data_IF_840395497819
#
_entry.id   IF_840395497819
#
_cell.length_a   1.000
_cell.length_b   1.000
_cell.length_c   1.000
_cell.angle_alpha   90.00
_cell.angle_beta   90.00
_cell.angle_gamma   90.00
#
_symmetry.space_group_name_H-M   'P 1'
#
loop_
_entity.id
_entity.type
_entity.pdbx_description
1 polymer ?
#
# COMPACT_ATOMS: atom_id res chain seq x y z
N UNK A 1 9.51 -17.86 -2.09
CA UNK A 1 8.44 -16.54 -1.44
C UNK A 1 8.55 -15.35 -2.52
N UNK A 2 7.16 -15.01 -2.72
CA UNK A 2 7.62 -13.95 -3.57
C UNK A 2 6.11 -13.55 -3.85
N UNK A 3 5.61 -13.03 -2.56
CA UNK A 3 4.30 -12.09 -2.65
C UNK A 3 4.35 -11.32 -3.94
N UNK A 4 3.91 -11.61 -4.87
CA UNK A 4 3.74 -10.37 -6.23
C UNK A 4 2.96 -9.64 -5.42
N UNK A 5 3.39 -8.57 -4.73
CA UNK A 5 2.83 -7.25 -4.76
C UNK A 5 3.32 -6.23 -5.69
N UNK A 6 2.09 -5.33 -6.05
CA UNK A 6 2.02 -4.78 -7.38
C UNK A 6 1.07 -3.94 -7.84
N UNK A 7 0.80 -3.15 -8.51
CA UNK A 7 -0.16 -1.58 -8.68
C UNK A 7 -0.46 -2.22 -9.90
N UNK A 8 -1.62 -1.35 -9.96
CA UNK A 8 -2.64 -1.45 -11.63
C UNK A 8 -2.91 0.29 -11.45
N UNK A 9 -2.18 0.94 -12.69
CA UNK A 9 -2.53 2.49 -12.79
C UNK A 9 -3.34 2.42 -13.88
N UNK A 10 -4.21 3.57 -13.81
CA UNK A 10 -5.24 3.53 -15.08
C UNK A 10 -5.34 5.10 -15.20
N UNK A 11 -4.63 5.27 -16.34
CA UNK A 11 -4.90 6.76 -16.74
C UNK A 11 -6.04 7.36 -17.33
N UNK A 12 -6.19 8.85 -17.58
CA UNK A 12 -7.37 9.30 -18.38
C UNK A 12 -6.72 8.92 -19.72
N UNK A 13 -8.27 8.98 -20.59
CA UNK A 13 -7.99 8.84 -22.26
C UNK A 13 -6.97 10.20 -22.27
N UNK A 14 -7.16 11.46 -21.92
CA UNK A 14 -6.62 12.37 -22.41
C UNK A 14 -5.21 12.74 -22.05
N UNK A 15 -4.05 11.38 -20.82
CA UNK A 15 -3.22 11.34 -20.72
C UNK A 15 -2.62 10.46 -21.60
N UNK A 16 -3.46 9.34 -22.21
CA UNK A 16 -2.76 8.64 -22.85
C UNK A 16 -2.55 9.43 -24.33
N UNK A 17 -2.98 9.99 -24.45
CA UNK A 17 -2.76 10.75 -25.69
C UNK A 17 -1.81 11.86 -25.23
N UNK A 18 -1.50 12.05 -24.65
CA UNK A 18 -0.43 13.17 -24.29
C UNK A 18 0.85 12.05 -23.74
N UNK A 19 0.71 11.23 -22.75
CA UNK A 19 1.91 10.04 -23.03
C UNK A 19 2.09 9.32 -23.80
N UNK A 20 0.93 9.05 -24.60
CA UNK A 20 1.58 8.40 -26.16
C UNK A 20 2.44 7.10 -26.21
N UNK A 21 3.15 6.99 -27.02
CA UNK A 21 4.19 6.27 -27.60
C UNK A 21 5.11 5.81 -26.34
N UNK A 22 5.30 6.55 -25.40
CA UNK A 22 6.38 6.38 -24.81
C UNK A 22 6.00 5.66 -23.51
N UNK A 23 4.72 5.28 -22.93
CA UNK A 23 4.27 4.69 -22.04
C UNK A 23 3.74 3.07 -22.76
N UNK A 24 3.26 3.47 -23.97
CA UNK A 24 2.54 2.38 -25.38
C UNK A 24 3.22 0.93 -24.67
N UNK A 25 4.29 0.71 -24.33
CA UNK A 25 5.08 -0.76 -24.83
C UNK A 25 4.43 -1.49 -23.47
N UNK A 26 4.77 -0.63 -22.04
CA UNK A 26 4.01 -0.90 -21.09
C UNK A 26 2.53 -0.92 -20.52
N UNK A 27 1.91 -0.50 -21.45
CA UNK A 27 0.62 -0.39 -21.28
C UNK A 27 -0.28 -1.62 -21.77
N UNK A 28 -0.69 -2.43 -20.75
CA UNK A 28 -1.73 -3.77 -20.67
C UNK A 28 -3.24 -3.85 -20.96
N UNK A 29 -4.04 -3.61 -21.56
CA UNK A 29 -5.28 -3.90 -21.76
C UNK A 29 -6.30 -5.12 -20.96
N UNK A 30 -7.14 -3.91 -20.28
CA UNK A 30 -8.19 -5.06 -19.03
C UNK A 30 -9.21 -4.40 -19.86
N UNK A 31 -10.13 -5.59 -19.16
CA UNK A 31 -11.95 -4.99 -19.27
C UNK A 31 -12.06 -4.31 -18.06
N UNK A 32 -11.41 -3.38 -17.59
CA UNK A 32 -11.23 -1.84 -17.03
C UNK A 32 -10.58 -0.65 -17.59
N UNK A 33 -10.08 -1.38 -18.42
CA UNK A 33 -9.51 -0.03 -19.44
C UNK A 33 -7.71 -0.66 -19.48
N UNK A 34 -7.11 0.38 -20.25
CA UNK A 34 -5.62 0.62 -20.08
C UNK A 34 -4.79 0.66 -18.85
N UNK A 35 -3.99 0.01 -18.71
CA UNK A 35 -3.01 0.33 -17.04
C UNK A 35 -1.86 0.05 -17.61
N UNK A 36 -1.17 0.80 -16.52
CA UNK A 36 0.48 0.33 -16.22
C UNK A 36 0.30 -1.20 -14.93
N UNK A 37 1.38 -2.11 -14.80
CA UNK A 37 1.17 -2.61 -13.99
C UNK A 37 2.99 -2.03 -12.92
N UNK A 38 2.95 -1.91 -12.21
CA UNK A 38 4.01 -1.64 -11.37
C UNK A 38 4.14 -2.56 -10.02
N UNK A 39 5.25 -2.52 -9.81
CA UNK A 39 5.92 -3.26 -8.33
C UNK A 39 5.92 -1.92 -7.49
N UNK A 40 6.13 -0.59 -7.49
CA UNK A 40 6.09 -0.02 -6.10
C UNK A 40 5.68 1.32 -6.52
N UNK A 41 5.09 2.40 -6.01
CA UNK A 41 4.38 3.73 -6.25
C UNK A 41 4.58 4.44 -5.07
N UNK A 42 4.82 5.72 -5.37
CA UNK A 42 5.12 7.08 -4.89
C UNK A 42 4.74 7.81 -4.85
N UNK A 43 3.81 8.69 -3.98
CA UNK A 43 2.50 9.65 -4.41
C UNK A 43 2.83 10.84 -3.55
N UNK A 44 4.27 10.79 -2.72
CA UNK A 44 4.03 11.83 -1.60
C UNK A 44 4.75 13.54 -2.81
N UNK A 45 5.35 13.03 -4.29
CA UNK A 45 6.33 13.96 -4.71
C UNK A 45 4.60 15.01 -5.99
N UNK A 46 5.35 15.74 -6.57
CA UNK A 46 4.63 16.51 -7.70
C UNK A 46 4.04 15.54 -8.45
N UNK A 47 5.02 14.76 -9.02
CA UNK A 47 4.27 13.57 -9.94
C UNK A 47 4.49 11.94 -8.64
N UNK A 48 3.88 11.64 -9.47
CA UNK A 48 3.65 10.32 -8.71
C UNK A 48 5.01 9.50 -9.96
N UNK A 49 5.63 8.71 -8.39
CA UNK A 49 6.77 7.86 -9.41
C UNK A 49 6.54 6.43 -9.16
N UNK A 50 6.56 5.98 -10.15
CA UNK A 50 6.75 4.69 -10.29
C UNK A 50 7.63 3.68 -10.69
N UNK A 51 7.34 2.22 -9.78
CA UNK A 51 9.06 1.22 -11.05
C UNK A 51 8.45 0.14 -11.53
N UNK A 52 8.67 0.17 -12.63
CA UNK A 52 8.30 -0.67 -13.25
C UNK A 52 9.26 -2.02 -13.72
N UNK A 53 8.80 -3.20 -13.73
CA UNK A 53 9.75 -4.53 -14.13
C UNK A 53 9.30 -4.96 -15.65
N UNK A 54 10.48 -4.65 -16.37
CA UNK A 54 10.21 -5.23 -17.57
C UNK A 54 11.43 -6.23 -17.96
N UNK A 55 10.97 -6.77 -19.37
CA UNK A 55 12.37 -7.56 -19.96
C UNK A 55 12.34 -6.91 -20.99
N UNK A 56 14.17 -6.75 -21.06
CA UNK A 56 14.65 -5.66 -22.35
C UNK A 56 14.59 -6.62 -23.70
N UNK A 57 14.85 -5.80 -24.80
CA UNK A 57 14.71 -7.14 -26.16
C UNK A 57 16.21 -7.59 -26.13
N UNK A 58 16.76 -7.83 -25.03
CA UNK A 58 18.25 -8.93 -25.05
C UNK A 58 17.99 -9.66 -23.88
N UNK A 59 16.29 -9.61 -23.32
CA UNK A 59 16.62 -10.89 -22.41
C UNK A 59 16.80 -10.86 -20.84
N UNK A 60 17.24 -9.92 -20.72
CA UNK A 60 17.35 -9.21 -19.21
C UNK A 60 16.50 -8.71 -18.56
N UNK A 61 16.39 -8.63 -17.48
CA UNK A 61 15.62 -7.79 -16.35
C UNK A 61 15.62 -6.58 -16.45
N UNK A 62 15.30 -5.67 -16.89
CA UNK A 62 14.97 -4.00 -16.63
C UNK A 62 14.18 -3.30 -15.72
N UNK A 63 14.75 -2.61 -14.58
CA UNK A 63 13.78 -1.98 -13.83
C UNK A 63 13.80 -0.67 -14.14
N UNK A 64 12.99 -0.21 -14.43
CA UNK A 64 12.78 1.20 -15.17
C UNK A 64 11.61 1.85 -14.30
N UNK A 65 12.54 3.18 -13.59
CA UNK A 65 11.02 4.37 -12.63
C UNK A 65 10.61 5.10 -14.06
N UNK A 66 8.99 5.37 -13.56
CA UNK A 66 8.24 6.50 -14.43
C UNK A 66 7.68 7.20 -13.37
N UNK A 67 7.87 8.52 -14.01
CA UNK A 67 7.05 9.97 -12.98
C UNK A 67 6.10 10.08 -13.75
N UNK A 68 4.71 10.01 -13.35
CA UNK A 68 3.95 10.76 -14.41
C UNK A 68 3.03 12.08 -13.33
N UNK A 69 2.85 13.07 -13.85
CA UNK A 69 1.82 13.79 -13.15
C UNK A 69 0.59 13.05 -12.35
N UNK A 70 0.07 13.36 -11.48
CA UNK A 70 -1.34 13.20 -10.62
C UNK A 70 -2.12 13.27 -10.98
N UNK A 71 -2.54 14.50 -11.79
CA UNK A 71 -3.86 14.81 -13.03
C UNK A 71 -3.94 14.22 -13.98
N UNK A 72 -3.15 12.87 -14.44
CA UNK A 72 -3.27 12.09 -15.22
C UNK A 72 -3.26 10.73 -14.83
N UNK A 73 -3.65 10.54 -13.76
CA UNK A 73 -4.04 9.06 -12.96
C UNK A 73 -5.33 9.41 -12.72
N UNK A 74 -6.31 8.65 -12.89
CA UNK A 74 -7.69 8.29 -13.06
C UNK A 74 -8.10 7.62 -11.52
N UNK A 75 -7.16 6.61 -11.89
CA UNK A 75 -7.34 5.22 -10.28
C UNK A 75 -5.85 4.56 -10.23
N UNK A 76 -5.69 3.71 -9.13
CA UNK A 76 -4.39 2.92 -8.57
C UNK A 76 -4.96 1.83 -7.61
N UNK A 77 -4.61 0.76 -8.52
CA UNK A 77 -5.46 -0.47 -7.26
C UNK A 77 -4.10 -0.92 -6.88
N UNK A 78 -4.45 -1.31 -5.54
CA UNK A 78 -3.14 -2.49 -5.37
C UNK A 78 -3.37 -3.89 -5.12
N UNK A 79 -2.56 -4.60 -5.91
CA UNK A 79 -2.40 -6.09 -6.11
C UNK A 79 -1.90 -6.98 -4.85
N UNK A 80 -2.47 -7.12 -3.75
CA UNK A 80 -2.04 -7.79 -2.53
C UNK A 80 -2.55 -9.35 -3.19
N UNK A 81 -1.61 -10.52 -3.21
CA UNK A 81 -2.00 -11.92 -3.78
C UNK A 81 -0.80 -13.18 -3.13
N UNK A 82 -1.77 -13.99 -2.27
CA UNK A 82 -0.82 -15.08 -2.13
C UNK A 82 -1.58 -15.95 -3.46
N UNK A 83 -1.57 -15.70 -4.39
CA UNK A 83 -2.32 -16.55 -5.55
C UNK A 83 -3.19 -15.80 -6.45
N UNK A 84 -2.79 -15.60 -7.66
CA UNK A 84 -3.61 -15.02 -9.02
C UNK A 84 -4.26 -14.04 -8.75
N UNK A 85 -4.07 -12.88 -9.31
CA UNK A 85 -4.77 -11.90 -9.76
C UNK A 85 -5.67 -12.33 -11.22
N UNK A 86 -6.81 -12.72 -11.40
CA UNK A 86 -7.37 -12.90 -12.27
C UNK A 86 -9.01 -13.17 -11.53
N UNK A 87 -9.66 -13.13 -12.68
CA UNK A 87 -11.45 -13.67 -12.64
C UNK A 87 -11.56 -15.29 -12.96
N UNK A 88 -10.84 -15.80 -12.05
CA UNK A 88 -10.87 -17.33 -12.28
C UNK A 88 -11.93 -17.98 -11.50
N UNK A 89 -12.76 -19.11 -11.23
CA UNK A 89 -13.56 -19.66 -10.41
C UNK A 89 -12.99 -20.10 -9.14
N UNK A 90 -12.58 -19.46 -8.04
CA UNK A 90 -12.55 -19.87 -6.81
C UNK A 90 -12.82 -21.39 -6.23
N UNK A 91 -11.25 -21.84 -5.97
CA UNK A 91 -11.34 -22.93 -5.77
C UNK A 91 -11.32 -22.48 -4.34
N UNK A 92 -11.57 -23.09 -3.59
CA UNK A 92 -11.68 -22.59 -1.26
C UNK A 92 -10.13 -24.00 -0.88
N UNK A 93 -9.55 -22.66 -0.59
CA UNK A 93 -8.52 -23.62 0.02
C UNK A 93 -8.71 -23.28 1.22
N UNK A 94 -9.11 -24.40 2.08
CA UNK A 94 -9.25 -24.86 3.64
C UNK A 94 -7.95 -24.14 4.38
N UNK A 95 -7.75 -23.54 4.95
CA UNK A 95 -6.22 -23.36 5.94
C UNK A 95 -6.86 -24.67 6.65
N UNK A 96 -5.20 -25.56 7.44
CA UNK A 96 -5.24 -26.25 8.70
C UNK A 96 -5.31 -25.26 9.70
N UNK A 97 -6.01 -26.14 10.19
CA UNK A 97 -6.62 -25.43 11.77
C UNK A 97 -5.30 -25.33 12.36
N UNK A 98 -5.09 -24.19 13.57
CA UNK A 98 -4.11 -24.12 14.48
C UNK A 98 -4.10 -25.54 15.44
N UNK A 99 -3.15 -26.26 15.48
CA UNK A 99 -3.15 -27.09 16.75
C UNK A 99 -3.04 -26.69 18.12
N UNK A 100 -4.11 -26.66 18.98
CA UNK A 100 -3.78 -26.51 20.30
C UNK A 100 -3.17 -27.35 20.76
N UNK A 101 -1.73 -27.89 21.15
CA UNK A 101 -1.25 -28.79 21.87
C UNK A 101 -1.22 -28.19 23.27
N UNK A 102 -1.38 -28.38 24.65
CA UNK A 102 -1.44 -28.55 25.57
C UNK A 102 -0.07 -28.10 26.40
N UNK A 103 0.11 -28.09 27.71
CA UNK A 103 -0.74 -27.69 28.76
C UNK A 103 0.15 -27.31 30.11
N UNK A 104 -0.22 -26.51 31.02
CA UNK A 104 0.30 -26.44 32.46
C UNK A 104 1.60 -26.51 32.45
N UNK A 105 2.41 -25.44 32.86
CA UNK A 105 3.52 -24.93 34.10
C UNK A 105 2.66 -24.38 35.24
N UNK A 106 2.73 -24.88 36.86
CA UNK A 106 1.64 -24.21 37.63
C UNK A 106 2.91 -22.95 37.99
N UNK A 107 1.72 -21.30 37.98
CA UNK A 107 2.50 -20.44 38.49
C UNK A 107 2.41 -20.56 40.06
N UNK A 108 3.36 -20.27 41.00
CA UNK A 108 3.77 -20.10 42.12
C UNK A 108 3.10 -18.86 42.69
N UNK A 109 2.41 -18.66 43.57
CA UNK A 109 1.89 -16.68 43.71
C UNK A 109 2.65 -16.32 44.38
N UNK A 110 3.34 -15.31 43.44
CA UNK A 110 4.17 -13.51 44.33
C UNK A 110 2.77 -12.84 44.83
N UNK A 111 2.80 -12.52 45.89
CA UNK A 111 1.99 -11.85 47.02
C UNK A 111 1.49 -10.14 46.23
N UNK A 112 0.87 -9.97 46.13
CA UNK A 112 0.41 -8.31 45.72
C UNK A 112 0.66 -7.46 47.49
N UNK A 113 1.75 -6.84 46.47
CA UNK A 113 1.24 -5.11 47.97
C UNK A 113 0.97 -4.10 46.88
N UNK A 114 -0.38 -3.83 47.33
CA UNK A 114 -1.07 -2.70 46.70
C UNK A 114 -0.46 -1.75 47.10
N UNK A 115 -0.05 -0.71 46.70
CA UNK A 115 -0.28 0.82 47.06
C UNK A 115 -1.68 1.32 46.54
N UNK A 116 -2.39 2.50 47.71
CA UNK A 116 -3.65 2.72 47.65
C UNK A 116 -3.53 4.22 46.96
N UNK A 117 -4.83 4.63 46.62
CA UNK A 117 -5.24 5.55 45.29
C UNK A 117 -5.30 7.26 45.89
N UNK A 118 -4.33 7.71 45.50
CA UNK A 118 -4.14 9.43 45.92
C UNK A 118 -5.39 9.95 44.86
N UNK A 119 -6.06 11.02 44.64
CA UNK A 119 -7.45 11.40 44.52
C UNK A 119 -6.84 12.13 43.27
N UNK A 120 -7.44 12.23 41.92
CA UNK A 120 -7.96 12.92 40.79
C UNK A 120 -8.12 14.64 41.33
N UNK A 121 -7.35 15.37 40.61
CA UNK A 121 -7.58 16.90 40.40
C UNK A 121 -8.12 17.12 38.57
N UNK A 122 -8.81 17.59 39.12
CA UNK A 122 -9.37 18.05 37.43
C UNK A 122 -9.31 19.18 37.04
N UNK A 123 -9.47 19.63 35.37
CA UNK A 123 -10.05 20.58 34.70
C UNK A 123 -8.88 22.05 34.75
N UNK A 124 -8.60 21.60 32.40
CA UNK A 124 -8.07 22.76 31.95
C UNK A 124 -8.83 24.33 32.06
N UNK A 125 -8.10 25.09 31.57
CA UNK A 125 -9.03 26.40 30.68
C UNK A 125 -8.38 26.14 29.13
N UNK A 126 -9.15 27.00 28.49
CA UNK A 126 -8.90 26.75 26.93
C UNK A 126 -7.60 28.37 26.20
N UNK A 127 -8.09 27.88 25.29
CA UNK A 127 -6.33 28.50 24.17
C UNK A 127 -6.85 29.61 24.17
N UNK A 128 -6.34 31.07 24.24
CA UNK A 128 -6.49 32.83 23.29
C UNK A 128 -5.35 32.87 22.26
N UNK A 129 -5.96 33.11 20.96
CA UNK A 129 -4.88 33.55 20.16
C UNK A 129 -4.46 35.09 20.04
N UNK A 130 -3.31 35.46 19.61
CA UNK A 130 -3.36 36.63 18.35
C UNK A 130 -2.21 37.32 18.24
N UNK A 131 -1.47 37.65 17.49
CA UNK A 131 -0.99 38.61 16.94
C UNK A 131 0.33 39.45 16.94
N UNK A 132 1.06 39.51 16.17
CA UNK A 132 1.92 40.30 15.89
C UNK A 132 3.95 40.35 16.31
N UNK A 133 4.43 40.07 15.62
CA UNK A 133 5.88 40.61 15.00
C UNK A 133 5.62 42.38 15.59
N UNK A 134 7.21 42.84 15.43
CA UNK A 134 8.52 43.05 15.73
C UNK A 134 9.21 43.96 16.39
N UNK A 135 10.22 43.68 16.52
CA UNK A 135 11.44 44.59 17.14
C UNK A 135 12.97 43.94 17.05
#
# INVERSE_FOLDING_TARGET
MNETQGYAVFFFPQALEVLGEAIRPYLLDGPAGAHVLCREIDTGGAFIEMTLEGRGSDGRDLSLELMVPGNMVRMIVSAHGEGAFGFGPRVVRTAPAPSVAAEAAPVAPVPVTVPEPAPAVPDAPPPVTAKDKPE
#
